data_IF_058961456885
#
_entry.id   IF_058961456885
#
_cell.length_a   1.000
_cell.length_b   1.000
_cell.length_c   1.000
_cell.angle_alpha   90.00
_cell.angle_beta   90.00
_cell.angle_gamma   90.00
#
_symmetry.space_group_name_H-M   'P 1'
#
loop_
_entity.id
_entity.type
_entity.pdbx_description
1 polymer ?
#
# COMPACT_ATOMS: atom_id res chain seq x y z
N UNK A 1 10.00 -8.02 -19.20
CA UNK A 1 9.31 -8.79 -18.51
C UNK A 1 8.64 -8.13 -17.57
N UNK A 2 7.43 -7.84 -17.07
CA UNK A 2 6.45 -7.37 -16.49
C UNK A 2 6.08 -8.30 -14.87
N UNK A 3 6.85 -8.28 -14.11
CA UNK A 3 5.96 -9.33 -12.94
C UNK A 3 5.09 -8.77 -12.48
N UNK A 4 3.96 -9.99 -12.63
CA UNK A 4 2.79 -9.16 -11.55
C UNK A 4 2.83 -9.48 -10.35
N UNK A 5 2.95 -8.17 -9.73
CA UNK A 5 2.73 -8.20 -7.91
C UNK A 5 1.47 -8.25 -7.62
N UNK A 6 1.49 -9.32 -6.49
CA UNK A 6 -0.10 -9.10 -5.69
C UNK A 6 0.28 -8.79 -4.12
N UNK A 7 -0.05 -7.91 -3.42
CA UNK A 7 0.79 -8.10 -2.07
C UNK A 7 -0.63 -7.71 -1.45
N UNK A 8 -0.95 -8.64 -0.32
CA UNK A 8 -2.19 -8.85 0.66
C UNK A 8 -1.74 -8.93 1.87
N UNK A 9 -2.05 -7.57 2.77
CA UNK A 9 -1.83 -7.70 3.97
C UNK A 9 -3.19 -7.12 4.94
N UNK A 10 -2.90 -7.21 6.32
CA UNK A 10 -4.15 -6.84 6.92
C UNK A 10 -3.48 -5.81 7.82
N UNK A 11 -4.07 -4.60 8.04
CA UNK A 11 -3.55 -3.47 8.75
C UNK A 11 -3.97 -3.82 10.20
N UNK A 12 -2.64 -3.75 10.85
CA UNK A 12 -2.48 -4.16 12.71
C UNK A 12 -3.27 -2.74 13.57
N UNK A 13 -3.40 -2.84 14.75
CA UNK A 13 -3.49 -1.37 15.54
C UNK A 13 -2.35 -0.59 15.56
N UNK A 14 -1.36 -1.15 15.27
CA UNK A 14 -0.02 -0.26 15.22
C UNK A 14 0.07 0.73 14.15
N UNK A 15 -0.60 0.67 13.41
CA UNK A 15 -0.78 1.31 12.50
C UNK A 15 -2.18 2.57 11.81
N UNK A 16 -2.58 2.29 13.42
CA UNK A 16 -3.50 3.16 13.30
C UNK A 16 -3.39 4.95 13.76
N UNK A 17 -4.26 6.16 12.97
CA UNK A 17 -3.85 7.08 12.65
C UNK A 17 -2.56 7.09 11.59
N UNK A 18 -1.81 6.15 11.17
CA UNK A 18 -0.78 6.10 10.05
C UNK A 18 -1.06 7.14 9.08
N UNK A 19 -0.49 7.44 8.05
CA UNK A 19 -1.17 7.45 6.33
C UNK A 19 -0.91 6.45 5.86
N UNK A 20 -1.45 6.05 4.93
CA UNK A 20 -1.66 4.83 3.86
C UNK A 20 -0.29 4.83 3.33
N UNK A 21 0.22 5.43 2.90
CA UNK A 21 1.51 5.13 2.15
C UNK A 21 3.09 4.61 3.50
N UNK A 22 2.51 4.98 4.40
CA UNK A 22 3.67 4.88 5.42
C UNK A 22 3.06 3.69 6.11
N UNK A 23 1.84 3.03 6.27
CA UNK A 23 1.09 1.83 6.33
C UNK A 23 1.53 0.82 5.73
N UNK A 24 1.89 1.10 4.34
CA UNK A 24 1.98 0.18 3.34
C UNK A 24 3.29 0.13 3.29
N UNK A 25 4.26 0.59 3.97
CA UNK A 25 5.76 0.85 3.54
C UNK A 25 6.30 -0.37 4.93
N UNK A 26 5.45 0.11 5.78
CA UNK A 26 5.60 -0.70 7.19
C UNK A 26 5.30 -2.58 6.97
N UNK A 27 4.24 -2.57 6.24
CA UNK A 27 3.56 -3.85 5.89
C UNK A 27 4.44 -5.00 4.72
N UNK A 28 4.74 -3.66 3.58
CA UNK A 28 5.94 -4.25 2.83
C UNK A 28 7.16 -3.68 2.85
N UNK A 29 8.19 -3.72 3.55
CA UNK A 29 9.55 -3.34 3.87
C UNK A 29 10.41 -3.20 2.33
N UNK A 30 9.68 -4.45 1.52
CA UNK A 30 10.85 -4.86 0.36
C UNK A 30 10.43 -3.61 -0.50
N UNK A 31 9.21 -2.80 -0.46
CA UNK A 31 9.11 -1.61 -2.07
C UNK A 31 9.29 0.00 -0.76
N UNK A 32 9.89 0.59 -1.74
CA UNK A 32 10.00 1.86 -1.22
C UNK A 32 8.61 2.79 -0.94
N UNK A 33 9.12 4.06 -0.28
CA UNK A 33 7.34 4.90 0.13
C UNK A 33 7.70 5.26 -1.27
N UNK A 34 8.34 6.11 -2.26
CA UNK A 34 8.12 6.39 -3.85
C UNK A 34 7.46 5.56 -4.70
N UNK A 35 7.34 4.15 -4.28
CA UNK A 35 6.84 3.34 -5.15
C UNK A 35 5.60 2.95 -4.72
N UNK A 36 5.23 2.58 -3.28
CA UNK A 36 3.92 2.57 -2.98
C UNK A 36 2.83 3.75 -2.97
N UNK A 37 3.38 5.39 -3.25
CA UNK A 37 2.90 5.99 -3.23
C UNK A 37 2.68 6.55 -4.79
N UNK A 38 3.47 5.53 -6.01
CA UNK A 38 3.30 5.45 -7.57
C UNK A 38 2.29 4.54 -7.67
N UNK A 39 2.08 3.40 -6.94
CA UNK A 39 0.71 2.27 -6.52
C UNK A 39 -0.67 2.65 -6.27
N UNK A 40 -0.66 4.17 -5.22
CA UNK A 40 -1.84 4.08 -4.87
C UNK A 40 -2.22 5.57 -5.67
N UNK A 41 -1.19 6.00 -6.39
CA UNK A 41 -1.53 7.31 -7.75
C UNK A 41 -2.60 7.03 -8.83
N UNK A 42 -1.38 5.52 -9.05
CA UNK A 42 -1.89 4.93 -10.22
C UNK A 42 -3.70 3.89 -9.61
N UNK A 43 -4.55 4.40 -8.64
CA UNK A 43 -5.13 3.41 -8.20
C UNK A 43 -5.02 1.75 -8.46
N UNK A 44 -4.01 1.62 -8.11
CA UNK A 44 -3.50 -0.21 -7.80
C UNK A 44 -3.76 -0.68 -6.28
N UNK A 45 -3.89 0.09 -5.31
CA UNK A 45 -3.50 -0.48 -3.75
C UNK A 45 -5.63 -0.08 -3.60
N UNK A 46 -5.59 -1.22 -3.27
CA UNK A 46 -7.43 -1.37 -2.43
C UNK A 46 -7.55 -1.78 -1.20
N UNK A 47 -8.10 -0.57 -0.36
CA UNK A 47 -8.42 -0.46 1.13
C UNK A 47 -9.84 -1.41 1.07
N UNK A 48 -9.60 -2.81 1.67
CA UNK A 48 -11.22 -3.36 1.75
C UNK A 48 -12.16 -3.25 0.52
N UNK A 49 -11.34 -3.18 -0.82
CA UNK A 49 -12.20 -3.23 -1.95
C UNK A 49 -12.03 -2.03 -2.28
N UNK A 50 -11.74 -1.16 -1.83
CA UNK A 50 -12.19 0.57 -2.24
C UNK A 50 -10.92 0.85 -2.76
N UNK A 51 -10.48 1.89 -3.45
CA UNK A 51 -9.29 2.61 -3.99
C UNK A 51 -8.87 3.37 -2.95
N UNK A 52 -7.60 3.14 -2.72
CA UNK A 52 -7.12 3.66 -1.69
C UNK A 52 -6.43 5.28 -2.06
N UNK A 53 -7.41 6.28 -2.93
CA UNK A 53 -6.51 7.26 -3.44
C UNK A 53 -7.63 8.69 -1.97
N UNK A 54 -8.17 8.53 -0.98
CA UNK A 54 -8.56 9.19 -0.67
C UNK A 54 -8.44 9.51 0.53
#
# INVERSE_FOLDING_TARGET
>A
MAQRVQLTATVTENQLGQRLDQALAELFPDYSRSRIKEWILDQRVLVNGTIGDK
#
